data_IF_375565331204
#
_entry.id   IF_375565331204
#
_cell.length_a   1.000
_cell.length_b   1.000
_cell.length_c   1.000
_cell.angle_alpha   90.00
_cell.angle_beta   90.00
_cell.angle_gamma   90.00
#
_symmetry.space_group_name_H-M   'P 1'
#
loop_
_entity.id
_entity.type
_entity.pdbx_description
1 polymer ?
#
# COMPACT_ATOMS: atom_id res chain seq x y z
N UNK A 1 -18.81 22.64 -6.15
CA UNK A 1 -19.60 21.23 -5.38
C UNK A 1 -19.15 20.07 -5.36
N UNK A 2 -18.72 19.42 -4.41
CA UNK A 2 -18.10 18.33 -4.09
C UNK A 2 -19.31 17.62 -4.48
N UNK A 3 -18.96 16.51 -5.83
CA UNK A 3 -19.32 15.23 -6.28
C UNK A 3 -19.92 14.55 -5.13
N UNK A 4 -19.55 13.88 -4.26
CA UNK A 4 -19.68 13.19 -3.14
C UNK A 4 -21.21 14.02 -2.34
N UNK A 5 -20.93 15.14 -2.31
CA UNK A 5 -21.97 15.87 -1.58
C UNK A 5 -23.76 15.40 -2.63
N UNK A 6 -23.77 15.49 -3.49
CA UNK A 6 -24.75 15.30 -4.50
C UNK A 6 -24.94 14.16 -4.49
N UNK A 7 -24.38 13.22 -4.30
CA UNK A 7 -24.35 11.08 -4.21
C UNK A 7 -25.31 11.55 -2.85
N UNK A 8 -24.75 11.70 -2.08
CA UNK A 8 -25.28 11.89 -0.82
C UNK A 8 -26.46 12.44 -0.38
N UNK A 9 -26.74 13.62 -0.94
CA UNK A 9 -28.50 13.57 -1.22
C UNK A 9 -29.08 13.23 -1.53
N UNK A 10 -28.83 12.36 -3.00
CA UNK A 10 -29.66 11.77 -4.11
C UNK A 10 -30.01 10.61 -3.15
N UNK A 11 -29.14 9.83 -2.27
CA UNK A 11 -29.02 9.11 -1.89
C UNK A 11 -29.95 8.76 -0.68
N UNK A 12 -29.99 10.19 -0.01
CA UNK A 12 -30.63 10.56 1.50
C UNK A 12 -32.46 10.75 1.06
N UNK A 13 -32.30 11.67 -0.21
CA UNK A 13 -33.81 11.48 -1.20
C UNK A 13 -34.16 10.26 -1.51
N UNK A 14 -33.73 9.17 -1.91
CA UNK A 14 -34.00 7.83 -2.66
C UNK A 14 -34.44 7.38 -1.64
N UNK A 15 -33.79 7.14 -0.26
CA UNK A 15 -34.11 6.62 1.06
C UNK A 15 -35.71 7.46 1.71
N UNK A 16 -35.69 8.80 1.47
CA UNK A 16 -37.19 9.17 1.81
C UNK A 16 -38.31 8.88 1.03
N UNK A 17 -38.43 8.70 0.11
CA UNK A 17 -38.76 8.30 -1.10
C UNK A 17 -39.56 7.10 -0.86
N UNK A 18 -38.49 6.05 -0.70
CA UNK A 18 -38.72 4.82 -0.48
C UNK A 18 -39.77 4.33 0.99
N UNK A 19 -39.00 5.24 2.25
CA UNK A 19 -39.81 5.22 3.06
C UNK A 19 -41.37 6.19 2.99
N UNK A 20 -41.56 6.90 2.16
CA UNK A 20 -42.73 7.31 1.83
C UNK A 20 -44.03 6.79 1.09
N UNK A 21 -43.18 5.42 0.76
CA UNK A 21 -44.14 4.10 0.11
C UNK A 21 -44.03 4.98 -1.77
N UNK A 22 -43.55 5.80 -1.95
CA UNK A 22 -43.25 6.43 -3.81
C UNK A 22 -42.98 5.05 -4.47
N UNK A 23 -41.83 4.91 -3.89
CA UNK A 23 -41.02 3.75 -4.59
C UNK A 23 -40.85 2.92 -4.12
N UNK A 24 -41.30 1.76 -5.13
CA UNK A 24 -41.31 0.29 -4.51
C UNK A 24 -40.21 -0.61 -4.37
N UNK A 25 -39.05 0.20 -4.68
CA UNK A 25 -37.48 -0.88 -4.38
C UNK A 25 -36.77 0.37 -3.70
N UNK A 26 -36.34 -0.36 -2.63
CA UNK A 26 -35.22 0.11 -1.79
C UNK A 26 -33.98 0.30 -2.52
N UNK A 27 -33.36 1.64 -2.36
CA UNK A 27 -32.41 2.65 -2.99
C UNK A 27 -30.97 1.81 -2.58
N UNK A 28 -30.83 0.99 -1.65
CA UNK A 28 -29.55 0.02 -1.48
C UNK A 28 -29.81 -0.59 -2.26
N UNK A 29 -30.41 -1.55 -3.06
CA UNK A 29 -30.21 -2.78 -3.92
C UNK A 29 -29.75 -2.53 -4.83
N UNK A 30 -29.79 -0.47 -5.23
CA UNK A 30 -29.49 -0.80 -6.57
C UNK A 30 -27.83 -0.16 -6.90
N UNK A 31 -27.49 0.88 -4.91
CA UNK A 31 -26.25 1.32 -5.19
C UNK A 31 -24.82 0.30 -5.13
N UNK A 32 -25.14 -0.80 -4.46
CA UNK A 32 -23.92 -2.00 -5.14
C UNK A 32 -23.87 -2.16 -6.62
N UNK A 33 -24.48 -2.71 -7.49
CA UNK A 33 -24.95 -2.81 -8.47
C UNK A 33 -24.09 -1.51 -9.54
N UNK A 34 -24.47 0.02 -8.91
CA UNK A 34 -23.53 1.05 -9.71
C UNK A 34 -22.80 1.53 -9.16
N UNK A 35 -22.33 1.06 -7.97
CA UNK A 35 -20.46 1.61 -7.40
C UNK A 35 -19.91 0.19 -8.45
N UNK A 36 -19.99 -0.86 -7.98
CA UNK A 36 -19.15 -1.86 -8.97
C UNK A 36 -18.92 -1.14 -10.79
N UNK A 37 -19.99 -1.12 -11.49
CA UNK A 37 -20.27 -0.56 -12.67
C UNK A 37 -19.34 1.07 -12.73
N UNK A 38 -19.37 2.01 -11.99
CA UNK A 38 -18.40 3.35 -11.93
C UNK A 38 -17.34 3.06 -11.34
N UNK A 39 -16.80 2.12 -10.57
CA UNK A 39 -15.49 1.90 -10.09
C UNK A 39 -14.87 1.24 -10.99
N UNK A 40 -15.56 0.15 -11.89
CA UNK A 40 -15.07 -0.74 -13.24
C UNK A 40 -14.93 0.07 -14.45
N UNK A 41 -15.64 1.36 -14.70
CA UNK A 41 -15.49 2.59 -15.63
C UNK A 41 -14.22 3.15 -15.33
N UNK A 42 -14.28 3.58 -14.24
CA UNK A 42 -13.16 4.48 -13.99
C UNK A 42 -11.65 3.91 -13.85
N UNK A 43 -11.65 2.90 -13.31
CA UNK A 43 -10.32 1.85 -14.01
C UNK A 43 -10.26 1.71 -15.45
N UNK A 44 -11.08 1.43 -16.29
CA UNK A 44 -11.29 1.17 -17.59
C UNK A 44 -10.44 2.21 -18.39
N UNK A 45 -11.02 3.32 -17.58
CA UNK A 45 -10.32 5.08 -18.51
C UNK A 45 -9.45 5.37 -17.90
N UNK A 46 -8.80 4.92 -16.67
CA UNK A 46 -7.37 5.12 -16.16
C UNK A 46 -6.62 4.32 -16.80
N UNK A 47 -6.88 2.93 -17.47
CA UNK A 47 -6.17 1.68 -18.44
C UNK A 47 -5.77 2.62 -19.53
N UNK A 48 -6.85 3.08 -20.01
CA UNK A 48 -7.03 3.52 -21.70
C UNK A 48 -5.93 4.97 -21.52
N UNK A 49 -6.25 5.66 -20.40
CA UNK A 49 -5.29 7.17 -20.47
C UNK A 49 -4.10 7.06 -20.42
N UNK A 50 -3.37 5.63 -19.81
CA UNK A 50 -2.37 5.15 -19.84
C UNK A 50 -1.80 4.96 -20.79
N UNK A 51 -0.19 5.44 -21.58
CA UNK A 51 0.12 5.52 -22.70
C UNK A 51 0.57 4.17 -23.57
N UNK A 52 0.16 3.58 -24.11
CA UNK A 52 0.82 2.15 -25.14
C UNK A 52 1.98 2.02 -24.80
N UNK A 53 2.37 1.34 -23.31
CA UNK A 53 3.38 0.48 -22.97
C UNK A 53 3.07 -0.69 -22.44
N UNK A 54 3.31 -2.01 -22.67
CA UNK A 54 2.44 -2.87 -21.92
C UNK A 54 1.04 -3.03 -20.82
N UNK A 55 0.12 -2.45 -22.28
CA UNK A 55 -1.35 -3.43 -21.96
C UNK A 55 -0.90 -4.71 -21.53
N UNK A 56 -1.28 -5.23 -20.39
CA UNK A 56 -1.49 -6.79 -19.91
C UNK A 56 -2.72 -6.93 -20.25
N UNK A 57 -3.58 -7.33 -21.24
CA UNK A 57 -4.93 -8.22 -21.59
C UNK A 57 -5.33 -8.21 -20.60
N UNK A 58 -5.42 -9.00 -19.39
CA UNK A 58 -5.81 -9.79 -18.44
C UNK A 58 -6.22 -8.40 -17.37
N UNK A 59 -5.65 -7.41 -17.47
CA UNK A 59 -6.39 -6.31 -16.66
C UNK A 59 -7.71 -5.54 -17.06
N UNK A 60 -7.13 -5.76 -18.88
CA UNK A 60 -9.08 -5.13 -19.18
C UNK A 60 -9.59 -5.93 -18.89
N UNK A 61 -9.43 -7.08 -19.36
CA UNK A 61 -10.60 -8.23 -19.32
C UNK A 61 -11.20 -8.64 -17.72
N UNK A 62 -10.67 -8.52 -16.97
CA UNK A 62 -10.94 -8.57 -15.54
C UNK A 62 -11.58 -7.65 -14.98
N UNK A 63 -11.36 -6.02 -15.67
CA UNK A 63 -12.41 -4.72 -15.13
C UNK A 63 -13.38 -4.71 -15.87
N UNK A 64 -13.58 -5.60 -17.87
CA UNK A 64 -14.39 -5.91 -17.98
C UNK A 64 -15.07 -6.72 -17.59
N UNK A 65 -14.85 -7.89 -16.95
CA UNK A 65 -15.77 -8.97 -16.41
C UNK A 65 -16.46 -8.14 -14.88
N UNK A 66 -15.66 -6.95 -14.30
CA UNK A 66 -16.61 -6.41 -12.89
C UNK A 66 -17.81 -5.48 -13.59
N UNK A 67 -17.63 -5.11 -14.99
CA UNK A 67 -18.40 -3.87 -15.39
C UNK A 67 -19.72 -4.87 -15.95
N UNK A 68 -19.66 -6.15 -16.34
CA UNK A 68 -20.70 -6.64 -17.05
C UNK A 68 -21.21 -7.73 -15.79
N UNK A 69 -20.67 -7.92 -14.93
CA UNK A 69 -21.17 -8.26 -13.61
C UNK A 69 -22.33 -7.17 -12.81
N UNK A 70 -21.45 -6.31 -12.75
CA UNK A 70 -22.39 -4.80 -12.47
C UNK A 70 -23.92 -4.78 -13.13
N UNK A 71 -23.47 -5.04 -14.47
CA UNK A 71 -24.76 -4.23 -14.84
C UNK A 71 -25.44 -5.65 -14.99
N UNK A 72 -25.56 -7.15 -14.97
CA UNK A 72 -25.64 -8.33 -15.08
C UNK A 72 -26.58 -7.99 -13.86
N UNK A 73 -26.02 -7.43 -12.54
CA UNK A 73 -27.04 -7.61 -11.25
C UNK A 73 -27.90 -6.06 -11.34
N UNK A 74 -28.18 -5.70 -11.99
CA UNK A 74 -28.99 -4.56 -12.44
C UNK A 74 -30.01 -4.86 -13.18
N UNK A 75 -29.89 -5.96 -14.14
CA UNK A 75 -30.93 -5.89 -15.29
C UNK A 75 -32.11 -6.38 -14.48
N UNK A 76 -32.50 -7.46 -13.25
CA UNK A 76 -33.18 -8.08 -12.74
C UNK A 76 -33.99 -6.70 -12.12
N UNK A 77 -33.34 -5.59 -11.61
CA UNK A 77 -34.07 -4.74 -10.98
C UNK A 77 -34.76 -3.43 -11.79
N UNK A 78 -34.34 -3.83 -13.13
CA UNK A 78 -35.36 -2.74 -14.44
C UNK A 78 -36.61 -3.75 -15.28
N UNK A 79 -36.50 -4.93 -14.71
CA UNK A 79 -37.81 -5.43 -14.80
C UNK A 79 -37.44 -6.32 -15.89
N UNK A 80 -36.21 -6.86 -16.39
CA UNK A 80 -35.35 -7.48 -17.23
C UNK A 80 -35.76 -9.18 -16.32
N UNK A 81 -36.58 -9.67 -17.72
CA UNK A 81 -35.81 -11.57 -16.82
C UNK A 81 -34.61 -11.71 -16.72
N UNK A 82 -33.58 -12.25 -16.43
CA UNK A 82 -32.34 -12.48 -16.60
C UNK A 82 -32.80 -13.77 -15.53
N UNK A 83 -31.60 -14.99 -15.55
CA UNK A 83 -31.48 -16.18 -14.83
C UNK A 83 -31.96 -15.79 -13.16
N UNK A 84 -31.74 -15.83 -12.32
CA UNK A 84 -31.99 -14.94 -11.26
C UNK A 84 -30.46 -16.30 -11.00
N UNK A 85 -29.19 -15.60 -10.91
CA UNK A 85 -28.26 -16.59 -10.00
C UNK A 85 -28.26 -16.49 -7.83
N UNK A 86 -28.74 -17.17 -7.72
CA UNK A 86 -28.97 -17.29 -6.36
C UNK A 86 -27.62 -16.48 -5.68
N UNK A 87 -28.05 -15.18 -4.96
CA UNK A 87 -27.13 -14.20 -3.95
C UNK A 87 -26.13 -15.06 -3.63
N UNK A 88 -26.28 -16.66 -2.69
CA UNK A 88 -25.60 -17.63 -2.73
C UNK A 88 -24.76 -18.00 -3.27
N UNK A 89 -24.38 -18.03 -4.44
CA UNK A 89 -23.72 -18.37 -4.93
C UNK A 89 -22.67 -16.81 -5.52
N UNK A 90 -23.08 -15.92 -5.39
CA UNK A 90 -22.15 -14.12 -6.11
C UNK A 90 -21.17 -14.38 -5.20
N UNK A 91 -21.33 -14.41 -3.43
CA UNK A 91 -20.63 -13.62 -2.40
C UNK A 91 -19.34 -14.86 -2.88
N UNK A 92 -19.45 -16.20 -2.81
CA UNK A 92 -18.51 -17.31 -3.06
C UNK A 92 -17.45 -17.05 -3.93
N UNK A 93 -18.38 -16.45 -4.99
CA UNK A 93 -17.41 -16.15 -6.48
C UNK A 93 -16.73 -15.45 -6.34
N UNK A 94 -16.78 -14.03 -5.55
CA UNK A 94 -16.81 -13.06 -5.21
C UNK A 94 -15.21 -12.89 -3.95
N UNK A 95 -15.20 -14.08 -3.25
CA UNK A 95 -14.20 -14.34 -2.67
C UNK A 95 -12.97 -14.89 -3.35
N UNK A 96 -13.77 -15.92 -3.95
CA UNK A 96 -12.72 -16.94 -5.02
C UNK A 96 -11.92 -15.95 -6.06
N UNK A 97 -12.51 -14.62 -6.40
CA UNK A 97 -11.50 -14.00 -7.62
C UNK A 97 -10.80 -12.87 -6.73
N UNK A 98 -11.65 -12.24 -5.13
CA UNK A 98 -10.50 -11.52 -4.66
C UNK A 98 -9.26 -12.98 -4.03
N UNK A 99 -9.54 -14.10 -4.12
CA UNK A 99 -8.17 -14.56 -3.13
C UNK A 99 -7.41 -15.05 -4.72
N UNK A 100 -7.75 -14.92 -6.04
CA UNK A 100 -7.41 -15.18 -7.22
C UNK A 100 -6.05 -13.80 -7.32
N UNK A 101 -6.99 -12.69 -6.95
CA UNK A 101 -6.98 -11.12 -7.08
C UNK A 101 -5.38 -11.45 -6.07
N UNK A 102 -5.01 -11.91 -4.47
CA UNK A 102 -4.00 -12.22 -3.80
C UNK A 102 -3.19 -12.66 -4.43
N UNK A 103 -3.55 -14.07 -4.76
CA UNK A 103 -2.43 -15.06 -5.41
C UNK A 103 -1.55 -14.45 -6.41
N UNK A 104 -2.13 -13.91 -7.62
CA UNK A 104 -1.57 -13.34 -8.72
C UNK A 104 -0.65 -12.43 -8.46
N UNK A 105 0.83 -12.82 -8.49
CA UNK A 105 1.82 -12.04 -8.47
C UNK A 105 1.59 -10.78 -8.49
N UNK A 106 1.92 -9.66 -7.72
CA UNK A 106 1.90 -9.14 -8.56
C UNK A 106 3.21 -8.36 -8.90
N UNK A 107 2.94 -8.40 -10.07
CA UNK A 107 4.13 -7.78 -10.45
C UNK A 107 5.01 -6.32 -10.70
N UNK A 108 6.15 -6.34 -9.38
CA UNK A 108 6.59 -5.50 -9.28
C UNK A 108 7.00 -4.12 -10.23
N UNK A 109 5.92 -3.60 -9.77
CA UNK A 109 5.41 -2.26 -10.31
C UNK A 109 6.90 -1.43 -9.36
N UNK A 110 8.02 -1.26 -10.23
CA UNK A 110 9.15 0.24 -10.14
C UNK A 110 8.30 1.05 -10.22
N UNK A 111 7.92 1.46 -9.70
CA UNK A 111 7.04 3.17 -9.52
C UNK A 111 8.32 3.88 -9.50
N UNK A 112 8.90 4.43 -11.17
CA UNK A 112 10.01 5.72 -10.61
C UNK A 112 8.66 6.49 -10.68
N UNK A 113 8.55 7.05 -9.26
CA UNK A 113 8.15 8.60 -9.00
C UNK A 113 9.12 9.69 -9.21
N UNK A 114 9.43 10.31 -10.37
CA UNK A 114 10.18 11.26 -10.51
C UNK A 114 9.15 12.51 -9.55
N UNK A 115 9.91 12.71 -8.58
CA UNK A 115 9.53 14.14 -7.50
C UNK A 115 10.28 15.09 -8.10
N UNK A 116 10.37 15.49 -8.57
CA UNK A 116 11.16 17.12 -9.23
C UNK A 116 11.00 18.06 -7.62
N UNK A 117 11.81 17.53 -7.01
CA UNK A 117 12.00 18.68 -5.43
C UNK A 117 13.27 18.86 -5.09
N UNK A 118 13.35 20.00 -5.78
CA UNK A 118 14.84 20.90 -5.97
C UNK A 118 16.47 20.34 -4.69
N UNK A 119 17.23 19.83 -5.34
CA UNK A 119 18.30 19.08 -4.77
C UNK A 119 18.59 17.70 -5.40
N UNK A 120 19.78 18.17 -5.77
CA UNK A 120 20.38 16.58 -6.75
C UNK A 120 20.74 15.87 -6.04
N UNK A 121 19.70 14.77 -5.44
CA UNK A 121 20.25 13.12 -4.66
C UNK A 121 20.03 12.13 -5.36
N UNK A 122 21.29 11.92 -5.73
CA UNK A 122 21.99 10.81 -6.45
C UNK A 122 21.30 9.41 -5.81
N UNK A 123 20.48 9.24 -7.05
CA UNK A 123 20.20 8.00 -6.61
C UNK A 123 18.92 7.37 -5.87
N UNK A 124 18.07 8.40 -5.44
CA UNK A 124 16.72 7.56 -4.47
C UNK A 124 16.39 6.70 -5.09
N UNK A 125 16.31 5.26 -4.19
CA UNK A 125 15.52 4.42 -4.88
C UNK A 125 14.06 4.35 -4.17
N UNK A 126 12.79 4.69 -4.84
CA UNK A 126 11.70 4.33 -4.07
C UNK A 126 11.22 3.45 -4.54
N UNK A 127 10.70 1.99 -3.21
CA UNK A 127 9.94 1.29 -4.08
C UNK A 127 8.48 1.39 -2.40
N UNK A 128 7.52 0.70 -3.63
CA UNK A 128 6.16 0.55 -3.01
C UNK A 128 6.13 -0.66 -2.98
N UNK A 129 5.53 -1.10 -1.82
CA UNK A 129 4.53 -2.46 -1.81
C UNK A 129 3.52 -2.40 -1.20
N UNK A 130 1.72 -3.18 -1.66
CA UNK A 130 0.93 -3.46 -0.94
C UNK A 130 1.28 -4.11 0.35
N UNK A 131 1.48 -5.54 -0.11
CA UNK A 131 1.55 -6.44 0.04
C UNK A 131 2.87 -7.30 -0.22
N UNK A 132 3.23 -7.71 0.94
CA UNK A 132 5.12 -8.78 0.41
C UNK A 132 6.05 -8.55 1.27
N UNK A 133 7.59 -9.27 1.11
CA UNK A 133 8.55 -9.52 2.24
C UNK A 133 9.62 -8.29 1.17
N UNK A 134 10.14 -7.56 1.29
CA UNK A 134 11.61 -6.81 1.32
C UNK A 134 12.44 -7.09 1.84
N UNK A 135 13.12 -7.74 0.81
CA UNK A 135 14.86 -8.51 1.61
C UNK A 135 16.02 -7.89 0.91
N UNK A 136 16.69 -6.99 1.84
CA UNK A 136 18.05 -6.66 1.12
C UNK A 136 19.25 -7.25 2.18
N UNK A 137 20.38 -8.16 1.59
CA UNK A 137 21.45 -8.21 2.13
C UNK A 137 22.33 -9.61 1.97
N UNK A 138 21.63 -10.71 1.83
CA UNK A 138 23.17 -11.86 1.08
C UNK A 138 23.93 -11.25 0.00
N UNK A 139 25.01 -10.84 0.18
CA UNK A 139 26.30 -10.05 -0.47
C UNK A 139 26.58 -8.86 -0.76
N UNK A 140 27.51 -8.78 -1.37
CA UNK A 140 27.89 -7.08 -1.11
C UNK A 140 27.24 -6.54 -2.43
N UNK A 141 26.64 -5.34 -1.46
CA UNK A 141 25.72 -4.24 -2.77
C UNK A 141 25.79 -3.03 -1.94
N UNK A 142 26.46 -1.82 -3.16
CA UNK A 142 25.94 -0.79 -3.03
C UNK A 142 25.56 0.18 -2.14
N UNK A 143 24.95 0.53 -0.81
CA UNK A 143 24.18 1.26 -0.21
C UNK A 143 24.00 2.95 -0.91
N UNK A 144 22.51 2.52 -1.00
CA UNK A 144 22.00 3.89 -1.58
C UNK A 144 20.48 4.52 -0.83
N UNK A 145 20.24 5.78 -0.93
CA UNK A 145 19.20 6.41 -0.36
C UNK A 145 17.86 5.50 -1.18
N UNK A 146 16.87 5.09 -0.13
CA UNK A 146 16.16 4.29 -0.09
C UNK A 146 14.73 5.14 0.24
N UNK A 147 13.99 5.08 -0.32
CA UNK A 147 12.67 5.13 0.36
C UNK A 147 11.69 4.18 0.03
N UNK A 148 11.21 3.44 1.51
CA UNK A 148 10.10 1.98 1.16
C UNK A 148 8.87 2.42 1.67
N UNK A 149 7.74 2.46 0.97
CA UNK A 149 6.58 2.13 1.47
C UNK A 149 5.64 0.79 1.52
N UNK A 150 5.61 0.14 2.84
CA UNK A 150 5.24 -0.84 3.16
C UNK A 150 3.97 -1.20 3.28
N UNK A 151 3.09 -1.17 2.85
CA UNK A 151 1.20 -1.74 3.14
C UNK A 151 1.60 -2.51 4.20
N UNK A 152 1.27 -3.92 4.30
CA UNK A 152 1.83 -4.75 4.69
C UNK A 152 2.53 -5.92 4.40
N UNK A 153 3.74 -6.43 5.54
CA UNK A 153 4.55 -7.21 5.35
C UNK A 153 5.77 -6.85 5.85
N UNK A 154 6.98 -7.56 5.90
CA UNK A 154 8.29 -7.42 6.31
C UNK A 154 9.45 -6.98 5.62
N UNK A 155 10.29 -5.96 6.11
CA UNK A 155 11.37 -5.48 5.74
C UNK A 155 12.53 -5.92 6.04
N UNK A 156 13.06 -6.50 5.64
CA UNK A 156 14.55 -7.09 5.99
C UNK A 156 15.71 -6.34 5.38
N UNK A 157 16.65 -5.66 5.67
CA UNK A 157 17.64 -4.57 5.44
C UNK A 157 18.84 -5.68 6.08
N UNK A 158 20.23 -6.04 5.78
CA UNK A 158 20.86 -6.05 6.28
C UNK A 158 22.36 -5.48 5.95
N UNK A 159 22.86 -4.57 6.56
CA UNK A 159 23.68 -3.53 5.88
C UNK A 159 25.07 -3.88 5.81
N UNK A 160 25.45 -5.22 7.14
CA UNK A 160 26.92 -5.99 7.46
C UNK A 160 27.65 -6.14 6.57
N UNK A 161 27.17 -6.42 5.15
CA UNK A 161 28.28 -6.54 4.19
C UNK A 161 27.62 -5.32 3.04
N UNK A 162 26.82 -4.76 3.36
CA UNK A 162 27.15 -3.70 2.12
C UNK A 162 28.19 -2.21 2.18
N UNK A 163 28.36 -1.89 0.85
CA UNK A 163 29.27 -0.59 0.62
C UNK A 163 28.59 0.54 0.96
N UNK A 164 29.02 1.01 1.96
CA UNK A 164 28.49 2.64 2.24
C UNK A 164 29.31 3.57 2.09
N UNK A 165 28.57 4.36 1.07
CA UNK A 165 29.51 5.46 0.09
C UNK A 165 30.00 6.48 1.07
N UNK A 166 30.89 7.55 0.59
CA UNK A 166 31.62 8.42 1.52
C UNK A 166 30.95 9.28 1.78
N UNK A 167 29.64 9.24 2.18
CA UNK A 167 28.49 10.23 2.53
C UNK A 167 27.58 10.09 3.71
N UNK A 168 26.33 11.11 3.88
CA UNK A 168 25.32 10.59 4.59
C UNK A 168 24.26 9.93 3.78
N UNK A 169 23.98 8.39 3.97
CA UNK A 169 22.78 8.16 3.53
C UNK A 169 21.58 7.80 3.88
N UNK A 170 20.25 7.98 3.31
CA UNK A 170 18.89 8.14 3.69
C UNK A 170 18.13 6.87 3.86
N UNK A 171 17.77 6.37 4.45
CA UNK A 171 17.04 4.85 4.65
C UNK A 171 15.45 5.99 5.23
N UNK A 172 14.42 6.07 4.45
CA UNK A 172 12.94 6.39 5.09
C UNK A 172 12.08 5.35 4.99
N UNK A 173 11.80 4.69 5.92
CA UNK A 173 10.97 3.37 6.08
C UNK A 173 9.72 3.72 6.24
N UNK A 174 8.39 3.18 5.41
CA UNK A 174 7.25 3.67 6.18
C UNK A 174 6.49 2.03 6.03
N UNK A 175 5.44 1.66 7.16
CA UNK A 175 4.77 0.92 7.24
C UNK A 175 3.50 1.04 7.75
N UNK A 176 2.32 -0.09 7.38
CA UNK A 176 1.23 0.00 7.96
C UNK A 176 1.01 -0.39 8.89
N UNK A 177 1.09 -2.22 8.41
CA UNK A 177 1.25 -3.56 9.06
C UNK A 177 2.45 -4.05 9.05
N UNK A 178 3.43 -5.09 9.65
CA UNK A 178 3.98 -5.95 9.77
C UNK A 178 5.38 -5.45 10.47
N UNK A 179 6.92 -5.80 10.23
CA UNK A 179 8.01 -5.95 10.70
C UNK A 179 8.93 -5.11 9.80
N UNK A 180 10.01 -4.75 10.56
CA UNK A 180 10.80 -4.00 9.79
C UNK A 180 12.24 -4.02 10.73
N UNK A 181 13.10 -4.83 10.07
CA UNK A 181 14.39 -5.73 10.79
C UNK A 181 15.41 -4.85 10.20
N UNK A 182 16.50 -4.15 11.04
CA UNK A 182 17.79 -3.74 10.34
C UNK A 182 18.61 -4.13 11.01
N UNK A 183 19.79 -4.67 9.98
CA UNK A 183 21.01 -4.86 10.75
C UNK A 183 22.28 -4.40 10.44
N UNK A 184 22.88 -4.22 11.08
CA UNK A 184 23.76 -2.63 11.15
C UNK A 184 25.27 -3.54 11.56
N UNK A 185 26.36 -3.08 10.54
CA UNK A 185 27.49 -3.48 10.84
C UNK A 185 28.17 -2.75 12.42
N UNK A 186 29.18 -3.27 12.85
CA UNK A 186 29.85 -2.73 14.19
C UNK A 186 30.59 -1.42 13.56
N UNK A 187 30.79 -0.48 14.91
CA UNK A 187 31.44 0.70 14.46
C UNK A 187 30.76 1.73 13.06
N UNK A 188 29.42 1.58 12.50
CA UNK A 188 29.09 2.54 11.30
C UNK A 188 28.27 3.59 12.82
N UNK A 189 28.69 4.83 12.22
CA UNK A 189 28.04 5.73 12.76
C UNK A 189 26.53 5.95 11.83
N UNK A 190 25.61 5.95 13.08
CA UNK A 190 24.14 6.07 12.62
C UNK A 190 23.07 6.95 13.93
N UNK A 191 22.40 7.62 13.19
CA UNK A 191 20.91 7.85 13.78
C UNK A 191 19.80 7.25 13.03
N UNK A 192 19.10 6.63 14.31
CA UNK A 192 18.16 6.36 13.94
C UNK A 192 16.78 7.25 14.61
N UNK A 193 15.20 7.42 13.94
CA UNK A 193 14.43 7.62 14.35
C UNK A 193 13.08 6.95 14.50
N UNK A 194 13.01 6.16 15.18
CA UNK A 194 11.72 5.36 14.91
C UNK A 194 10.43 5.58 15.90
N UNK A 195 9.51 5.05 15.07
CA UNK A 195 8.12 5.66 15.78
C UNK A 195 7.15 4.03 15.73
N UNK A 196 6.58 3.67 16.55
CA UNK A 196 5.45 2.38 15.89
C UNK A 196 3.67 3.19 17.22
N UNK A 197 3.16 2.92 15.98
CA UNK A 197 1.78 3.51 16.86
C UNK A 197 1.23 2.40 17.99
N UNK A 198 1.18 0.83 17.22
CA UNK A 198 0.95 -0.08 18.54
C UNK A 198 1.95 -1.30 18.15
N UNK A 199 2.54 -1.74 19.15
CA UNK A 199 3.48 -2.87 19.28
C UNK A 199 4.75 -2.74 19.91
N UNK A 200 5.67 -2.99 19.08
CA UNK A 200 6.92 -3.01 19.61
C UNK A 200 8.09 -2.23 19.22
N UNK A 201 9.01 -1.46 19.65
CA UNK A 201 10.24 -0.91 18.96
C UNK A 201 11.25 -1.18 19.87
N UNK A 202 12.55 -1.97 19.23
CA UNK A 202 13.90 -2.43 19.56
C UNK A 202 14.99 -2.13 18.83
N UNK A 203 15.82 -0.67 19.50
CA UNK A 203 16.82 -0.18 18.96
C UNK A 203 17.95 -0.42 19.69
N UNK A 204 18.47 -0.92 19.15
CA UNK A 204 20.52 -1.74 19.92
C UNK A 204 19.75 -2.08 21.45
N UNK A 205 19.88 -1.33 22.61
CA UNK A 205 19.78 -1.89 23.89
C UNK A 205 18.39 -1.23 24.03
N UNK A 206 17.70 -0.89 23.84
CA UNK A 206 16.23 0.06 24.37
C UNK A 206 14.99 -0.74 23.67
N UNK A 207 14.20 -1.08 24.14
CA UNK A 207 12.69 -1.67 24.17
C UNK A 207 11.80 -0.90 24.38
N UNK A 208 11.03 -0.72 23.79
CA UNK A 208 9.62 0.01 24.03
C UNK A 208 8.43 -0.56 23.07
N UNK A 209 7.91 -1.27 24.19
CA UNK A 209 6.07 -1.98 23.62
C UNK A 209 4.96 -1.07 24.30
N UNK A 210 3.82 -1.30 22.98
CA UNK A 210 2.79 -0.34 23.64
C UNK A 210 2.42 0.52 22.45
N UNK A 211 1.33 1.39 22.79
CA UNK A 211 1.13 2.60 21.91
C UNK A 211 1.36 3.51 21.96
N UNK A 212 2.13 3.89 20.70
CA UNK A 212 2.71 5.48 20.03
C UNK A 212 3.86 5.40 20.87
N UNK A 213 5.05 4.45 20.67
CA UNK A 213 6.38 4.06 20.99
C UNK A 213 7.51 4.64 20.41
N UNK A 214 8.07 5.82 20.36
CA UNK A 214 9.12 6.37 19.89
C UNK A 214 10.73 6.48 20.41
N UNK A 215 11.50 5.94 19.89
CA UNK A 215 12.96 6.01 20.05
C UNK A 215 13.59 6.86 19.14
N UNK A 216 14.88 7.77 19.47
CA UNK A 216 15.58 8.68 18.73
C UNK A 216 17.19 8.12 19.36
N UNK A 217 17.82 7.42 18.78
CA UNK A 217 19.37 7.30 18.98
C UNK A 217 20.37 7.76 18.14
N UNK A 218 21.38 8.24 18.36
CA UNK A 218 22.70 8.91 17.41
C UNK A 218 23.86 8.24 17.84
N UNK A 219 24.59 7.69 17.00
CA UNK A 219 26.03 7.30 17.76
C UNK A 219 27.09 8.49 17.89
N UNK A 220 28.10 8.47 18.90
CA UNK A 220 28.82 9.53 19.43
C UNK A 220 29.32 10.13 17.95
N UNK A 221 30.11 9.25 17.20
CA UNK A 221 30.56 9.91 16.18
C UNK A 221 29.89 10.28 14.43
N UNK A 222 28.62 10.06 14.87
CA UNK A 222 27.70 10.72 14.03
C UNK A 222 27.83 11.96 12.94
N UNK A 223 28.11 13.28 13.69
CA UNK A 223 28.59 14.34 13.56
C UNK A 223 29.98 14.22 12.47
N UNK A 224 30.78 13.70 12.91
CA UNK A 224 32.30 13.72 12.74
C UNK A 224 32.60 12.79 11.53
N UNK A 225 31.54 11.80 10.72
CA UNK A 225 31.99 10.78 10.44
C UNK A 225 31.28 11.11 9.01
N UNK A 226 32.08 10.79 7.86
CA UNK A 226 31.90 10.75 6.03
C UNK A 226 30.73 9.85 5.94
N UNK A 227 31.53 8.68 6.57
CA UNK A 227 30.72 7.45 6.55
C UNK A 227 29.56 7.54 7.38
N UNK A 228 27.98 7.70 7.25
CA UNK A 228 26.98 7.55 7.90
C UNK A 228 25.75 7.18 7.76
N UNK A 229 24.91 6.58 8.41
CA UNK A 229 23.74 5.99 7.97
C UNK A 229 22.48 6.81 8.67
N UNK A 230 21.08 7.55 7.97
CA UNK A 230 19.87 8.53 9.12
C UNK A 230 19.04 7.36 8.48
N UNK A 231 18.60 6.76 9.59
CA UNK A 231 17.20 5.84 9.59
C UNK A 231 16.14 6.43 10.16
N UNK A 232 15.10 6.69 9.19
CA UNK A 232 13.95 7.05 9.16
C UNK A 232 12.53 5.69 9.21
N UNK A 233 12.08 5.10 10.42
CA UNK A 233 11.67 3.72 10.40
C UNK A 233 9.83 4.55 11.06
N UNK A 234 8.91 4.27 10.01
CA UNK A 234 8.16 4.46 11.00
C UNK A 234 6.78 3.63 10.25
N UNK A 235 6.30 2.81 11.90
CA UNK A 235 4.79 1.67 12.03
C UNK A 235 3.63 2.18 12.14
N UNK A 236 2.88 1.89 11.69
CA UNK A 236 1.41 2.43 12.26
C UNK A 236 1.42 0.64 13.57
N UNK A 237 1.55 -0.20 12.97
CA UNK A 237 1.28 -1.94 13.64
C UNK A 237 2.59 -2.59 13.18
N UNK A 238 3.24 -3.23 14.54
CA UNK A 238 3.46 -3.99 14.15
C UNK A 238 5.28 -3.99 15.01
N UNK A 239 6.10 -4.58 14.44
CA UNK A 239 7.44 -4.37 14.46
C UNK A 239 8.77 -3.56 14.49
N UNK A 240 9.52 -2.54 14.93
CA UNK A 240 10.63 -2.01 14.45
C UNK A 240 11.78 -2.67 15.17
N UNK A 241 12.86 -3.31 14.38
CA UNK A 241 14.12 -3.68 14.97
C UNK A 241 15.57 -3.72 14.48
N UNK A 242 16.24 -2.37 15.34
CA UNK A 242 17.11 -2.11 14.44
C UNK A 242 18.47 -2.98 15.41
N UNK A 243 18.99 -3.62 15.29
CA UNK A 243 19.95 -4.52 16.14
C UNK A 243 21.84 -4.23 14.93
N UNK A 244 23.02 -4.34 16.05
CA UNK A 244 24.47 -3.99 15.42
C UNK A 244 24.57 -5.81 15.65
N UNK A 245 25.22 -6.83 14.47
CA UNK A 245 25.56 -8.00 14.69
C UNK A 245 27.28 -7.48 14.56
N UNK A 246 27.46 -8.41 15.82
CA UNK A 246 29.30 -8.50 15.96
C UNK A 246 29.59 -9.47 14.39
#
# INVERSE_FOLDING_TARGET
MSFTAIILIAFGLGYLLHNLGLIGFTPWILLWPGVLIWFGIQQLVQISKKRRGSQDSSEIALWLVVVTLGVYLLLPKLGITVPSIPWKLIWPLLLILMGVMLLMPGKKRVVKIHFESGGARHGLETKKGFVGEFTRGPGSWVLDDLRLHQSIGTVSLDLTNAIIPDREVFLDLTGYVGEASIYLPPGLPFRAECSVGLGELTVLNQNESGANRYIQIQSTDYEQATKKVNIQAHWKIGEISIRQIR
#
